data_IF_222537218413
#
_entry.id   IF_222537218413
#
_cell.length_a   1.000
_cell.length_b   1.000
_cell.length_c   1.000
_cell.angle_alpha   90.00
_cell.angle_beta   90.00
_cell.angle_gamma   90.00
#
_symmetry.space_group_name_H-M   'P 1'
#
loop_
_entity.id
_entity.type
_entity.pdbx_description
1 polymer ?
#
# COMPACT_ATOMS: atom_id res chain seq x y z
N UNK A 1 14.30 5.53 -16.19
CA UNK A 1 14.12 5.92 -17.40
C UNK A 1 13.24 7.05 -17.14
N UNK A 2 12.55 7.96 -17.97
CA UNK A 2 11.46 9.49 -17.54
C UNK A 2 10.26 8.97 -16.80
N UNK A 3 9.85 9.57 -16.59
CA UNK A 3 8.74 9.55 -15.81
C UNK A 3 7.48 9.65 -17.10
N UNK A 4 6.37 8.69 -17.26
CA UNK A 4 5.58 8.81 -18.29
C UNK A 4 4.75 10.19 -18.33
N UNK A 5 4.86 10.73 -18.93
CA UNK A 5 4.03 11.83 -19.09
C UNK A 5 2.58 11.94 -19.37
N UNK A 6 2.13 10.85 -19.68
CA UNK A 6 0.90 10.39 -19.90
C UNK A 6 -0.04 10.12 -18.26
N UNK A 7 0.48 9.48 -17.58
CA UNK A 7 0.24 9.23 -16.51
C UNK A 7 0.19 10.34 -15.44
N UNK A 8 -0.97 10.38 -14.93
CA UNK A 8 -1.15 11.23 -13.81
C UNK A 8 -1.24 10.93 -12.48
N UNK A 9 0.47 11.31 -11.47
CA UNK A 9 0.72 10.98 -10.17
C UNK A 9 -0.38 11.30 -9.15
N UNK A 10 -1.23 12.45 -9.29
CA UNK A 10 -2.21 13.26 -8.50
C UNK A 10 -2.79 12.11 -7.66
N UNK A 11 -3.34 12.96 -6.22
CA UNK A 11 -4.10 12.18 -5.65
C UNK A 11 -5.58 12.08 -6.55
N UNK A 12 -6.26 11.09 -5.70
CA UNK A 12 -7.80 10.26 -6.26
C UNK A 12 -8.81 10.61 -5.39
N UNK A 13 -9.92 11.42 -5.74
CA UNK A 13 -11.04 10.54 -4.53
C UNK A 13 -12.43 10.91 -5.42
N UNK A 14 -13.43 9.86 -5.01
CA UNK A 14 -14.24 10.11 -5.51
C UNK A 14 -15.39 9.81 -3.85
N UNK A 15 -16.35 10.67 -4.52
CA UNK A 15 -17.41 10.26 -3.21
C UNK A 15 -18.84 9.61 -3.98
N UNK A 16 -19.32 8.62 -3.21
CA UNK A 16 -20.27 7.69 -3.08
C UNK A 16 -20.80 7.60 -2.65
N UNK A 17 -21.47 6.22 -1.85
CA UNK A 17 -22.30 5.81 -0.34
C UNK A 17 -21.70 6.07 0.70
N UNK A 18 -22.33 5.25 1.61
CA UNK A 18 -21.44 5.75 2.87
C UNK A 18 -20.30 4.52 3.66
N UNK A 19 -20.40 3.73 2.48
CA UNK A 19 -18.79 2.47 2.88
C UNK A 19 -17.36 3.49 2.48
N UNK A 20 -16.80 3.81 3.02
CA UNK A 20 -15.61 4.68 2.65
C UNK A 20 -14.18 3.50 2.40
N UNK A 21 -13.52 3.96 1.57
CA UNK A 21 -11.84 2.92 1.55
C UNK A 21 -10.94 4.02 0.95
N UNK A 22 -9.90 3.93 2.08
CA UNK A 22 -8.55 4.54 1.86
C UNK A 22 -7.54 3.57 1.05
N UNK A 23 -7.11 4.04 0.31
CA UNK A 23 -6.12 3.52 -0.74
C UNK A 23 -4.81 3.71 -0.86
N UNK A 24 -3.70 3.16 -0.62
CA UNK A 24 -2.13 3.96 -0.27
C UNK A 24 -1.31 3.45 -1.46
N UNK A 25 -0.49 4.12 -1.84
CA UNK A 25 0.37 3.78 -2.82
C UNK A 25 1.67 3.51 -2.36
N UNK A 26 2.05 2.60 -2.85
CA UNK A 26 3.84 2.19 -2.47
C UNK A 26 4.91 3.15 -2.33
N UNK A 27 5.89 2.97 -1.75
CA UNK A 27 7.15 3.56 -2.13
C UNK A 27 8.00 4.37 -3.10
N UNK A 28 8.14 5.34 -3.24
CA UNK A 28 8.80 5.80 -4.93
C UNK A 28 7.67 6.09 -6.00
N UNK A 29 6.19 5.77 -5.75
CA UNK A 29 5.15 5.41 -6.43
C UNK A 29 4.33 6.50 -6.64
N UNK A 30 3.08 6.36 -6.81
CA UNK A 30 1.98 7.50 -6.50
C UNK A 30 0.66 7.05 -6.34
N UNK A 31 -0.18 8.21 -6.34
CA UNK A 31 -1.91 7.87 -6.12
C UNK A 31 -2.48 6.98 -8.07
N UNK A 32 -1.73 7.14 -8.70
CA UNK A 32 -1.85 6.39 -10.11
C UNK A 32 -1.84 4.90 -9.92
N UNK A 33 -1.03 4.41 -9.01
CA UNK A 33 -1.09 3.12 -8.82
C UNK A 33 -2.25 2.48 -8.32
N UNK A 34 -2.70 2.83 -7.33
CA UNK A 34 -4.03 2.83 -6.64
C UNK A 34 -5.32 3.42 -7.11
N UNK A 35 -5.13 4.44 -8.21
CA UNK A 35 -6.67 5.15 -8.41
C UNK A 35 -7.12 3.97 -9.67
N UNK A 36 -6.65 2.97 -10.21
CA UNK A 36 -7.70 1.99 -11.25
C UNK A 36 -8.22 1.54 -10.26
N UNK A 37 -7.28 0.78 -8.85
CA UNK A 37 -8.70 0.46 -7.86
C UNK A 37 -10.02 1.41 -7.28
N UNK A 38 -9.52 2.29 -7.50
CA UNK A 38 -10.15 3.64 -6.72
C UNK A 38 -11.61 3.98 -7.41
N UNK A 39 -10.69 3.50 -8.89
CA UNK A 39 -12.16 3.75 -9.99
C UNK A 39 -13.43 3.05 -9.56
N UNK A 40 -12.50 1.53 -10.02
CA UNK A 40 -13.18 0.47 -9.76
C UNK A 40 -14.81 -0.04 -8.29
N UNK A 41 -13.82 0.82 -7.22
CA UNK A 41 -14.91 1.09 -6.24
C UNK A 41 -15.70 1.81 -6.37
N UNK A 42 -15.55 3.25 -6.78
CA UNK A 42 -16.09 4.44 -6.64
C UNK A 42 -17.33 4.33 -7.91
N UNK A 43 -17.14 3.25 -9.25
CA UNK A 43 -18.50 2.61 -9.95
C UNK A 43 -19.51 1.70 -9.49
N UNK A 44 -19.00 1.15 -7.85
CA UNK A 44 -19.68 0.43 -7.18
C UNK A 44 -20.33 1.48 -5.96
N UNK A 45 -20.18 2.60 -6.16
CA UNK A 45 -20.82 3.80 -4.90
C UNK A 45 -20.19 3.70 -3.71
N UNK A 46 -18.70 3.02 -3.71
CA UNK A 46 -18.25 3.60 -2.43
C UNK A 46 -17.74 4.43 -2.30
N UNK A 47 -17.10 5.48 -1.37
CA UNK A 47 -16.56 6.89 -1.21
C UNK A 47 -15.01 6.39 -1.20
N UNK A 48 -14.06 7.08 -1.80
CA UNK A 48 -12.92 6.35 -1.77
C UNK A 48 -11.83 7.66 -2.13
N UNK A 49 -10.86 7.16 -1.29
CA UNK A 49 -9.50 8.45 -0.94
C UNK A 49 -8.39 7.76 -1.12
N UNK A 50 -7.46 7.82 -2.57
CA UNK A 50 -6.21 7.56 -2.80
C UNK A 50 -5.14 8.50 -2.50
N UNK A 51 -4.98 9.46 -1.47
CA UNK A 51 -3.87 10.32 -1.16
C UNK A 51 -2.80 10.31 -2.01
N UNK A 52 -1.88 11.42 -2.15
CA UNK A 52 -0.45 11.32 -2.68
C UNK A 52 0.43 11.34 -1.71
N UNK A 53 1.08 10.54 -0.85
CA UNK A 53 1.87 10.86 -0.03
C UNK A 53 3.32 11.68 -0.36
N UNK A 54 3.50 12.93 0.90
CA UNK A 54 4.30 13.96 0.71
C UNK A 54 5.42 13.11 0.09
N UNK A 55 6.30 13.76 -0.31
CA UNK A 55 7.57 13.64 -1.44
C UNK A 55 7.25 12.46 -2.44
N UNK A 56 6.12 12.43 -2.96
CA UNK A 56 5.90 11.52 -3.74
C UNK A 56 5.41 12.28 -4.85
N UNK A 57 5.20 11.55 -6.25
CA UNK A 57 4.25 12.11 -7.53
C UNK A 57 5.20 13.60 -8.44
N UNK A 58 6.28 13.61 -7.32
CA UNK A 58 7.04 14.64 -8.22
C UNK A 58 8.86 14.32 -8.83
N UNK A 59 9.57 14.65 -7.49
CA UNK A 59 11.12 14.22 -8.22
C UNK A 59 11.62 13.53 -7.11
N UNK A 60 12.73 12.62 -7.25
CA UNK A 60 13.14 11.68 -6.25
C UNK A 60 13.53 12.46 -4.59
N UNK A 61 14.14 14.05 -5.25
CA UNK A 61 14.75 14.83 -4.29
C UNK A 61 13.84 15.23 -3.18
N UNK A 62 12.60 15.12 -3.79
CA UNK A 62 11.69 15.55 -2.37
C UNK A 62 11.02 14.45 -1.53
N UNK A 63 11.46 13.39 -1.81
CA UNK A 63 11.95 12.26 -0.56
C UNK A 63 12.85 12.40 0.19
N UNK A 64 13.60 13.69 0.08
CA UNK A 64 14.74 13.46 1.10
C UNK A 64 14.44 14.30 2.00
N UNK A 65 14.81 13.92 3.52
CA UNK A 65 14.20 14.32 4.48
C UNK A 65 12.71 14.85 4.84
N UNK A 66 11.99 13.98 4.07
CA UNK A 66 10.66 13.41 4.46
C UNK A 66 11.01 11.55 5.38
N UNK A 67 10.15 12.47 6.45
CA UNK A 67 9.73 10.97 7.28
C UNK A 67 8.82 10.37 7.45
N UNK A 68 8.47 8.78 7.66
CA UNK A 68 7.26 8.12 7.64
C UNK A 68 6.03 9.05 8.65
N UNK A 69 6.47 9.79 9.72
CA UNK A 69 5.41 10.14 9.66
C UNK A 69 4.66 11.33 9.53
N UNK A 70 5.60 12.17 8.46
CA UNK A 70 4.70 13.02 7.29
C UNK A 70 3.80 12.14 6.15
N UNK A 71 4.30 10.78 6.39
CA UNK A 71 3.00 10.01 5.37
C UNK A 71 1.84 9.75 5.97
N UNK A 72 2.40 9.46 7.57
CA UNK A 72 1.47 8.70 8.53
C UNK A 72 0.31 10.04 8.59
N UNK A 73 0.88 11.34 8.67
CA UNK A 73 -0.46 12.24 8.94
C UNK A 73 -1.04 12.69 7.58
N UNK A 74 -0.90 12.22 6.32
CA UNK A 74 -1.26 12.17 5.64
C UNK A 74 -2.67 10.93 5.36
N UNK A 75 -2.48 9.90 5.21
CA UNK A 75 -3.00 8.78 5.74
C UNK A 75 -4.21 9.25 6.89
N UNK A 76 -4.00 9.52 8.23
CA UNK A 76 -4.36 10.06 9.00
C UNK A 76 -5.73 11.04 8.61
N UNK A 77 -5.19 11.90 7.70
CA UNK A 77 -5.94 13.13 7.26
C UNK A 77 -6.85 12.52 6.44
N UNK A 78 -6.75 11.66 5.71
CA UNK A 78 -7.58 11.05 4.29
C UNK A 78 -8.69 10.38 4.69
N UNK A 79 -7.91 9.64 6.27
CA UNK A 79 -9.18 8.53 6.85
C UNK A 79 -9.74 9.37 7.75
N UNK A 80 -9.68 10.63 8.78
CA UNK A 80 -10.08 11.85 8.98
C UNK A 80 -11.33 12.03 8.09
N UNK A 81 -11.04 12.32 6.86
CA UNK A 81 -12.30 12.85 6.02
C UNK A 81 -13.47 11.54 5.71
N UNK A 82 -12.86 10.32 5.35
CA UNK A 82 -13.59 9.18 4.90
C UNK A 82 -14.62 9.34 6.46
N UNK A 83 -13.83 9.15 7.62
CA UNK A 83 -14.66 9.04 8.77
C UNK A 83 -15.81 10.18 9.04
N UNK A 84 -15.74 11.24 8.61
CA UNK A 84 -16.76 12.70 8.53
C UNK A 84 -17.91 12.53 7.92
N UNK A 85 -17.68 11.33 6.62
CA UNK A 85 -18.53 11.49 5.22
C UNK A 85 -19.42 9.70 5.39
N UNK A 86 -18.65 8.57 6.09
CA UNK A 86 -18.87 7.60 5.61
C UNK A 86 -19.16 6.50 7.18
N UNK A 87 -19.64 5.77 7.31
CA UNK A 87 -20.67 5.11 8.40
C UNK A 87 -19.26 3.66 8.76
N UNK A 88 -19.00 3.53 7.84
CA UNK A 88 -17.57 2.41 7.63
C UNK A 88 -17.03 2.13 7.00
N UNK A 89 -15.36 2.48 7.22
CA UNK A 89 -14.25 2.49 6.91
C UNK A 89 -13.13 1.24 6.74
N UNK A 90 -12.94 1.32 5.12
CA UNK A 90 -11.92 -0.22 5.24
C UNK A 90 -10.26 0.80 4.55
N UNK A 91 -9.50 -0.28 4.64
CA UNK A 91 -8.20 0.73 4.44
C UNK A 91 -6.98 -0.09 3.72
N UNK A 92 -7.05 0.08 2.74
CA UNK A 92 -6.08 -0.73 1.99
C UNK A 92 -4.67 0.11 1.20
N UNK A 93 -3.51 -1.28 0.82
CA UNK A 93 -2.35 -0.41 0.48
C UNK A 93 -1.53 -1.31 0.10
N UNK A 94 -0.59 -0.34 -0.78
CA UNK A 94 0.47 -1.58 -1.74
C UNK A 94 1.97 -1.50 -0.43
N UNK A 95 2.44 -2.31 -0.41
CA UNK A 95 3.99 -2.42 -0.15
C UNK A 95 4.06 -1.26 1.22
N UNK A 96 5.02 0.03 1.17
CA UNK A 96 4.81 0.99 1.76
C UNK A 96 3.52 1.38 2.46
N UNK A 97 2.47 1.58 1.69
CA UNK A 97 0.90 1.49 1.76
C UNK A 97 0.36 0.63 2.60
N UNK A 98 1.06 -0.40 2.24
CA UNK A 98 0.42 -1.32 3.78
C UNK A 98 0.86 -1.42 4.85
N UNK A 99 2.27 -0.86 5.02
CA UNK A 99 2.94 -1.15 6.12
C UNK A 99 1.76 0.63 6.94
N UNK A 100 1.61 1.30 6.35
CA UNK A 100 0.53 2.46 6.20
C UNK A 100 -0.68 1.90 7.13
N UNK A 101 -1.20 0.97 6.05
CA UNK A 101 -2.74 0.19 6.37
C UNK A 101 -2.96 -0.48 7.44
N UNK A 102 -1.66 -1.55 8.03
CA UNK A 102 -1.22 -1.96 8.97
C UNK A 102 -0.90 -0.91 10.20
N UNK A 103 -0.61 -0.11 10.40
CA UNK A 103 -0.20 0.85 11.18
C UNK A 103 -1.53 1.63 11.28
N UNK A 104 -1.99 2.34 11.08
CA UNK A 104 -3.76 2.95 10.61
C UNK A 104 -4.26 1.67 11.56
N UNK A 105 -4.22 0.51 11.05
CA UNK A 105 -5.42 -0.65 11.56
C UNK A 105 -4.67 -0.57 13.46
N UNK A 106 -3.64 0.17 13.62
CA UNK A 106 -3.43 -0.56 15.31
C UNK A 106 -3.54 0.94 16.04
N UNK A 107 -3.21 1.93 15.36
CA UNK A 107 -3.98 3.23 15.79
C UNK A 107 -5.62 3.37 15.68
N UNK A 108 -5.84 2.73 15.08
CA UNK A 108 -7.69 2.80 15.10
C UNK A 108 -8.54 1.61 14.77
N UNK A 109 -8.57 0.41 16.24
CA UNK A 109 -9.90 -0.09 16.30
C UNK A 109 -10.80 -0.62 15.45
N UNK A 110 -11.53 0.86 15.09
CA UNK A 110 -12.74 1.13 14.53
C UNK A 110 -12.84 0.57 13.10
N UNK A 111 -11.46 0.43 12.69
CA UNK A 111 -11.70 0.48 11.24
C UNK A 111 -12.23 -0.72 10.81
N UNK A 112 -13.05 -1.00 9.92
CA UNK A 112 -13.92 -1.75 9.20
C UNK A 112 -13.06 -3.14 8.70
N UNK A 113 -11.90 -3.54 8.19
CA UNK A 113 -10.99 -4.18 8.03
C UNK A 113 -10.02 -3.74 6.88
N UNK A 114 -8.90 -4.50 6.72
CA UNK A 114 -7.36 -4.08 6.81
C UNK A 114 -7.12 -5.26 5.12
N UNK A 115 -7.11 -4.31 4.42
CA UNK A 115 -6.45 -4.70 2.85
C UNK A 115 -4.40 -4.63 2.40
N UNK A 116 -3.76 -5.32 3.25
CA UNK A 116 -2.75 -5.14 2.90
C UNK A 116 -1.84 -6.24 1.52
N UNK A 117 -1.47 -4.98 0.76
CA UNK A 117 -0.99 -5.91 -0.24
C UNK A 117 0.46 -5.68 -0.95
N UNK A 118 1.00 -7.08 -0.76
CA UNK A 118 2.83 -6.95 -0.89
C UNK A 118 3.11 -6.29 0.10
N UNK A 119 3.07 -6.96 1.71
CA UNK A 119 2.89 -6.29 3.48
C UNK A 119 4.28 -6.04 2.99
N UNK A 120 5.26 -4.96 2.99
CA UNK A 120 6.55 -4.64 3.39
C UNK A 120 7.17 -5.03 4.78
N UNK A 121 6.44 -5.60 5.37
CA UNK A 121 6.94 -6.31 6.79
C UNK A 121 8.06 -7.14 7.19
N UNK A 122 9.08 -7.17 5.74
CA UNK A 122 10.01 -7.63 5.46
C UNK A 122 10.38 -7.82 3.99
N UNK A 123 11.34 -6.79 3.87
CA UNK A 123 12.23 -7.16 2.28
C UNK A 123 12.65 -7.80 2.11
N UNK A 124 13.34 -8.15 0.75
CA UNK A 124 13.67 -9.23 0.19
C UNK A 124 15.33 -8.51 0.44
N UNK A 125 15.65 -7.19 0.16
CA UNK A 125 17.21 -6.57 0.55
C UNK A 125 17.67 -6.58 2.01
N UNK A 126 18.40 -7.43 2.72
CA UNK A 126 18.28 -7.62 3.77
C UNK A 126 19.48 -5.67 3.95
N UNK A 127 19.76 -4.93 2.81
CA UNK A 127 20.74 -3.78 3.40
C UNK A 127 20.39 -2.60 3.58
N UNK A 128 18.73 -2.84 3.48
CA UNK A 128 17.93 -1.79 3.83
C UNK A 128 18.19 -1.01 5.28
N UNK A 129 17.93 -2.13 6.30
CA UNK A 129 18.29 -1.24 7.80
C UNK A 129 19.60 -0.26 7.37
N UNK A 130 20.92 -0.45 6.70
CA UNK A 130 21.81 0.20 6.66
C UNK A 130 21.63 1.69 5.69
N UNK A 131 20.70 1.83 5.10
CA UNK A 131 19.87 3.31 4.80
C UNK A 131 19.96 4.21 5.84
N UNK A 132 19.80 3.60 6.89
CA UNK A 132 19.65 4.76 8.49
C UNK A 132 21.02 4.89 8.37
N UNK A 133 22.39 4.92 7.84
CA UNK A 133 23.61 5.47 8.51
C UNK A 133 23.88 5.87 7.04
N UNK A 134 23.65 5.27 5.57
CA UNK A 134 24.05 5.60 4.46
C UNK A 134 23.51 6.84 3.59
N UNK A 135 22.22 7.42 4.35
CA UNK A 135 21.61 8.68 3.80
C UNK A 135 22.23 9.74 4.08
N UNK A 136 23.30 9.82 5.26
CA UNK A 136 24.12 10.67 5.64
C UNK A 136 25.24 11.33 4.40
N UNK A 137 25.33 9.96 3.80
CA UNK A 137 26.76 10.42 2.69
C UNK A 137 26.41 10.30 1.35
N UNK A 138 25.07 9.01 1.13
CA UNK A 138 24.51 9.01 -0.76
C UNK A 138 22.99 9.47 -0.42
N UNK A 139 22.86 9.95 -0.90
CA UNK A 139 21.53 10.74 -1.53
C UNK A 139 20.46 9.43 -1.82
N UNK A 140 21.17 8.15 -2.77
CA UNK A 140 20.42 7.05 -3.76
C UNK A 140 20.99 6.04 -3.59
N UNK A 141 20.17 4.53 -4.13
CA UNK A 141 20.60 3.54 -4.26
C UNK A 141 20.32 3.07 -5.33
N UNK A 142 21.77 3.25 -6.57
CA UNK A 142 22.58 2.53 -7.41
C UNK A 142 22.22 1.93 -8.16
N UNK A 143 21.49 0.65 -7.18
CA UNK A 143 21.93 -0.61 -7.71
C UNK A 143 20.11 -0.82 -7.63
N UNK A 144 19.57 -0.49 -9.50
CA UNK A 144 18.07 -0.89 -9.52
C UNK A 144 16.94 0.13 -8.94
N UNK A 145 16.03 0.36 -9.79
CA UNK A 145 14.96 0.95 -9.44
C UNK A 145 14.00 0.06 -8.23
N UNK A 146 13.30 0.33 -7.37
CA UNK A 146 12.33 -0.68 -6.54
C UNK A 146 11.50 -0.52 -7.66
N UNK A 147 10.89 -1.59 -8.33
CA UNK A 147 9.19 -1.31 -8.55
C UNK A 147 9.07 -1.89 -10.05
N UNK A 148 10.13 -1.35 -11.00
CA UNK A 148 9.75 -1.19 -12.74
C UNK A 148 10.34 -2.43 -13.13
N UNK A 149 10.99 -3.43 -12.76
CA UNK A 149 11.18 -4.44 -13.34
C UNK A 149 10.62 -6.42 -12.28
N UNK A 150 9.50 -6.11 -11.61
CA UNK A 150 9.35 -6.58 -10.65
C UNK A 150 7.50 -6.83 -11.41
N UNK A 151 6.84 -7.46 -12.06
CA UNK A 151 5.65 -7.33 -12.62
C UNK A 151 5.57 -8.37 -13.30
N UNK A 152 4.78 -9.04 -13.54
CA UNK A 152 4.46 -10.55 -13.84
C UNK A 152 4.14 -10.12 -15.39
N UNK A 153 3.37 -8.95 -15.83
CA UNK A 153 2.71 -8.83 -17.35
C UNK A 153 3.66 -7.66 -17.43
N UNK A 154 4.28 -7.79 -18.64
CA UNK A 154 5.27 -7.27 -18.97
C UNK A 154 4.62 -5.59 -19.56
N UNK A 155 3.13 -5.54 -20.08
CA UNK A 155 2.29 -4.43 -20.57
C UNK A 155 2.20 -3.72 -18.32
N UNK A 156 2.51 -3.83 -17.86
CA UNK A 156 1.83 -3.16 -16.46
C UNK A 156 3.02 -2.35 -16.73
N UNK A 157 4.19 -2.17 -17.09
CA UNK A 157 5.06 -1.10 -16.72
C UNK A 157 4.48 0.30 -17.44
N UNK A 158 3.67 0.08 -18.83
CA UNK A 158 3.12 1.41 -19.05
C UNK A 158 1.87 1.71 -18.36
N UNK A 159 1.53 1.36 -17.72
CA UNK A 159 0.83 1.47 -15.98
C UNK A 159 1.29 2.07 -15.04
N UNK A 160 2.59 1.65 -14.87
CA UNK A 160 3.35 2.11 -13.97
C UNK A 160 3.94 3.46 -13.71
N UNK A 161 3.77 4.06 -12.40
CA UNK A 161 4.22 5.45 -12.08
C UNK A 161 5.35 5.44 -11.09
N UNK A 162 6.43 5.47 -11.37
CA UNK A 162 7.51 5.45 -9.85
C UNK A 162 9.26 6.20 -10.70
N UNK A 163 9.47 6.61 -9.28
CA UNK A 163 10.66 7.32 -9.85
C UNK A 163 11.96 6.34 -10.22
N UNK A 164 12.63 6.78 -11.22
CA UNK A 164 14.06 6.27 -11.80
C UNK A 164 15.58 5.70 -10.12
N UNK A 165 14.84 6.56 -9.49
CA UNK A 165 15.82 6.39 -8.64
C UNK A 165 14.99 5.82 -6.68
N UNK A 166 15.99 5.13 -6.13
CA UNK A 166 15.22 5.44 -4.49
C UNK A 166 16.38 5.83 -3.44
N UNK A 167 15.52 7.49 -3.14
CA UNK A 167 16.18 7.84 -1.95
C UNK A 167 16.64 7.16 -1.13
N UNK A 168 18.03 7.18 -0.54
CA UNK A 168 18.17 6.07 0.96
C UNK A 168 17.69 6.71 2.29
N UNK A 169 17.10 8.26 1.85
CA UNK A 169 16.72 8.78 3.25
C UNK A 169 14.81 8.03 3.30
N UNK A 170 14.49 8.07 2.09
CA UNK A 170 13.29 7.96 2.57
C UNK A 170 13.02 5.83 2.70
N UNK A 171 13.92 5.03 2.42
CA UNK A 171 14.28 3.33 2.48
C UNK A 171 14.41 3.48 3.73
N UNK A 172 15.18 3.91 4.38
CA UNK A 172 15.18 4.55 5.86
C UNK A 172 14.27 4.73 6.69
N UNK A 173 13.40 5.63 6.29
CA UNK A 173 12.03 5.92 7.14
C UNK A 173 11.36 4.69 6.71
N UNK A 174 11.33 4.06 5.76
CA UNK A 174 10.31 2.69 5.18
C UNK A 174 10.56 1.96 6.39
N UNK A 175 11.83 2.06 6.40
CA UNK A 175 12.54 0.65 7.35
C UNK A 175 11.84 0.94 9.11
N UNK A 176 12.17 2.30 9.46
CA UNK A 176 11.80 2.69 10.56
C UNK A 176 10.27 2.20 10.75
N UNK A 177 9.25 3.01 9.94
CA UNK A 177 7.89 2.37 10.58
C UNK A 177 7.87 0.60 10.04
N UNK A 178 8.63 0.63 9.43
CA UNK A 178 8.35 -1.09 9.14
C UNK A 178 8.80 -2.04 10.78
N UNK A 179 9.64 -1.49 11.45
CA UNK A 179 10.12 -1.84 12.66
C UNK A 179 8.81 -1.54 13.90
N UNK A 180 8.22 -0.44 13.32
CA UNK A 180 7.47 -0.15 14.54
C UNK A 180 5.93 -1.06 13.88
N UNK A 181 5.64 -1.14 12.55
CA UNK A 181 4.43 -2.17 12.67
C UNK A 181 4.32 -3.83 13.03
N UNK A 182 5.74 -3.92 12.59
CA UNK A 182 6.06 -5.77 13.19
C UNK A 182 5.70 -5.83 14.88
N UNK A 183 5.71 -4.58 15.12
CA UNK A 183 5.81 -4.73 17.32
C UNK A 183 4.40 -4.27 17.44
N UNK A 184 3.51 -3.64 16.60
CA UNK A 184 1.92 -3.56 16.72
C UNK A 184 1.28 -4.92 16.34
N UNK A 185 1.42 -5.73 15.76
CA UNK A 185 0.74 -6.95 14.23
C UNK A 185 0.25 -7.80 15.45
N UNK A 186 0.34 -7.60 16.71
CA UNK A 186 -0.20 -8.96 17.50
C UNK A 186 -1.42 -7.61 18.46
N UNK A 187 -1.50 -6.33 17.64
CA UNK A 187 -2.58 -5.51 17.97
C UNK A 187 -3.66 -5.75 16.82
N UNK A 188 -3.35 -5.83 15.99
CA UNK A 188 -4.40 -6.03 15.06
C UNK A 188 -5.66 -7.52 14.98
N UNK A 189 -7.19 -6.60 15.94
CA UNK A 189 -8.03 -7.83 15.57
C UNK A 189 -9.02 -7.65 14.86
N UNK A 190 -9.08 -6.49 13.92
CA UNK A 190 -9.68 -6.34 11.95
C UNK A 190 -10.04 -7.43 11.37
N UNK A 191 -10.87 -7.97 10.93
CA UNK A 191 -11.04 -8.80 9.46
C UNK A 191 -9.78 -8.18 8.89
N UNK A 192 -9.20 -9.07 8.34
CA UNK A 192 -7.59 -8.99 7.35
C UNK A 192 -7.52 -9.46 5.90
N UNK A 193 -7.59 -8.88 4.97
CA UNK A 193 -7.38 -9.43 3.77
C UNK A 193 -6.07 -9.54 2.96
N UNK A 194 -5.56 -10.45 2.98
CA UNK A 194 -3.84 -10.34 2.69
C UNK A 194 -3.98 -10.69 1.28
N UNK A 195 -3.19 -9.79 0.40
CA UNK A 195 -2.36 -10.25 -1.15
C UNK A 195 -0.97 -10.13 -1.24
N UNK A 196 -0.22 -11.55 -2.08
CA UNK A 196 1.00 -11.65 -2.27
C UNK A 196 0.93 -12.11 -3.20
N UNK A 197 1.80 -11.74 -4.34
CA UNK A 197 2.57 -11.77 -5.43
C UNK A 197 3.44 -13.25 -5.46
N UNK A 198 3.29 -14.45 -6.23
CA UNK A 198 4.39 -15.01 -6.39
C UNK A 198 5.71 -14.78 -7.07
N UNK A 199 5.84 -13.87 -7.82
CA UNK A 199 6.78 -13.57 -8.66
C UNK A 199 7.55 -12.18 -7.76
N UNK A 200 6.67 -11.42 -6.60
CA UNK A 200 7.19 -10.01 -5.98
C UNK A 200 8.71 -10.44 -5.58
N UNK A 201 9.76 -10.13 -6.17
CA UNK A 201 11.37 -9.91 -6.00
C UNK A 201 11.43 -9.00 -4.67
N UNK A 202 10.39 -7.84 -4.31
CA UNK A 202 10.94 -7.03 -3.45
C UNK A 202 10.26 -7.31 -1.96
N UNK A 203 9.40 -8.07 -1.86
CA UNK A 203 9.12 -7.53 -0.41
C UNK A 203 9.48 -9.52 -0.54
N UNK A 204 9.85 -10.08 0.90
CA UNK A 204 10.22 -11.59 0.95
C UNK A 204 9.03 -12.46 1.01
N UNK A 205 8.95 -13.58 0.23
CA UNK A 205 8.22 -14.39 0.27
C UNK A 205 7.16 -14.90 1.49
N UNK A 206 8.18 -15.15 2.56
CA UNK A 206 7.69 -15.19 3.75
C UNK A 206 6.83 -14.10 4.18
N UNK A 207 6.97 -12.83 4.03
CA UNK A 207 6.46 -11.43 4.64
C UNK A 207 5.01 -11.90 5.07
N UNK A 208 3.97 -12.16 3.97
CA UNK A 208 2.94 -12.55 3.65
C UNK A 208 2.42 -13.45 4.57
N UNK A 209 3.34 -14.37 5.10
CA UNK A 209 2.79 -15.39 5.82
C UNK A 209 3.00 -15.62 7.29
N UNK A 210 4.08 -14.34 7.49
CA UNK A 210 4.44 -13.77 9.04
C UNK A 210 3.18 -12.89 9.62
N UNK A 211 2.94 -12.07 8.58
CA UNK A 211 1.75 -11.19 8.77
C UNK A 211 0.68 -12.17 9.49
N UNK A 212 0.28 -12.85 8.50
CA UNK A 212 -0.93 -13.69 8.63
C UNK A 212 -1.15 -14.32 10.51
N UNK A 213 0.35 -15.20 10.55
CA UNK A 213 0.40 -15.41 11.52
C UNK A 213 0.92 -14.68 13.13
N UNK A 214 1.20 -13.60 12.81
CA UNK A 214 0.97 -12.10 13.90
C UNK A 214 0.36 -11.66 14.35
N UNK A 215 -0.71 -11.35 13.41
CA UNK A 215 -1.98 -10.61 13.76
C UNK A 215 -3.07 -11.34 14.69
N UNK A 216 -3.55 -10.97 15.40
CA UNK A 216 -5.08 -11.03 16.17
C UNK A 216 -6.22 -11.36 15.90
N UNK A 217 -6.32 -10.94 14.27
CA UNK A 217 -7.51 -11.21 13.81
C UNK A 217 -7.80 -12.69 13.84
N UNK A 218 -9.47 -13.06 13.95
CA UNK A 218 -9.85 -13.97 13.77
C UNK A 218 -10.08 -14.53 13.02
N UNK A 219 -10.49 -13.21 11.54
CA UNK A 219 -10.76 -13.31 10.27
C UNK A 219 -10.11 -12.91 9.78
N UNK A 220 -8.93 -13.88 9.06
CA UNK A 220 -7.81 -13.85 8.28
C UNK A 220 -7.96 -14.70 6.54
N UNK A 221 -7.39 -13.74 5.76
CA UNK A 221 -7.60 -14.51 4.44
C UNK A 221 -6.08 -14.21 4.00
N UNK A 222 -5.15 -15.01 3.55
CA UNK A 222 -4.41 -14.88 2.22
C UNK A 222 -4.68 -14.98 1.08
N UNK A 223 -4.22 -14.22 0.00
CA UNK A 223 -4.56 -14.77 -1.28
C UNK A 223 -2.98 -14.65 -2.23
N UNK A 224 -2.77 -15.67 -2.50
CA UNK A 224 -1.46 -15.77 -3.74
C UNK A 224 -1.83 -15.03 -5.07
N UNK A 225 -1.33 -14.39 -5.58
CA UNK A 225 -1.18 -14.11 -7.05
C UNK A 225 -0.13 -14.94 -7.68
N UNK A 226 -0.74 -15.97 -8.64
CA UNK A 226 0.61 -16.91 -9.10
C UNK A 226 1.21 -16.22 -10.12
N UNK A 227 0.93 -15.11 -11.00
CA UNK A 227 1.24 -14.26 -12.34
C UNK A 227 1.70 -13.14 -11.69
N UNK A 228 1.41 -12.53 -10.86
CA UNK A 228 1.75 -11.30 -10.17
C UNK A 228 2.96 -10.87 -9.55
N UNK A 229 4.06 -10.48 -9.62
CA UNK A 229 5.19 -9.42 -9.11
C UNK A 229 4.82 -8.33 -7.67
N UNK A 230 5.75 -7.64 -7.86
CA UNK A 230 5.47 -6.66 -6.44
C UNK A 230 4.03 -5.93 -6.45
N UNK A 231 3.87 -4.73 -7.81
CA UNK A 231 2.45 -4.18 -7.94
C UNK A 231 1.28 -4.74 -8.30
N UNK A 232 0.75 -5.28 -7.46
CA UNK A 232 -0.60 -6.12 -7.90
C UNK A 232 -1.68 -4.97 -7.78
N UNK A 233 -1.64 -4.16 -7.98
CA UNK A 233 -3.03 -3.37 -8.62
C UNK A 233 -2.72 -2.61 -9.62
N UNK A 234 -1.55 -3.11 -10.75
CA UNK A 234 -1.46 -2.70 -12.12
C UNK A 234 -0.70 -3.56 -12.86
N UNK A 235 -0.31 -4.74 -12.30
CA UNK A 235 0.21 -6.37 -12.78
C UNK A 235 -1.05 -6.97 -13.44
N UNK A 236 -0.67 -8.36 -14.20
CA UNK A 236 -1.80 -8.96 -14.60
C UNK A 236 -3.24 -9.44 -14.14
N UNK A 237 -2.97 -9.68 -12.54
CA UNK A 237 -3.97 -10.50 -12.13
C UNK A 237 -4.76 -9.01 -11.47
N UNK A 238 -4.63 -7.64 -11.42
CA UNK A 238 -4.82 -6.50 -10.92
C UNK A 238 -6.70 -6.30 -10.70
N UNK A 239 -7.00 -6.83 -11.98
CA UNK A 239 -8.84 -7.18 -11.76
C UNK A 239 -9.06 -7.96 -10.94
N UNK A 240 -8.91 -8.80 -10.47
CA UNK A 240 -8.69 -9.95 -9.29
C UNK A 240 -8.50 -9.72 -8.21
N UNK A 241 -7.43 -8.73 -7.64
CA UNK A 241 -7.54 -8.66 -6.97
C UNK A 241 -8.44 -6.99 -6.22
N UNK A 242 -8.95 -6.42 -7.31
CA UNK A 242 -10.22 -5.42 -6.84
C UNK A 242 -11.27 -5.85 -6.19
N UNK A 243 -11.61 -6.97 -7.13
CA UNK A 243 -12.95 -7.90 -7.12
C UNK A 243 -13.20 -8.61 -5.77
N UNK A 244 -12.02 -9.20 -6.12
CA UNK A 244 -11.89 -10.01 -4.28
C UNK A 244 -12.00 -9.09 -3.40
N UNK A 245 -11.40 -7.99 -3.21
CA UNK A 245 -11.11 -6.73 -2.36
C UNK A 245 -13.11 -6.22 -2.26
N UNK A 246 -13.37 -5.89 -3.38
CA UNK A 246 -15.02 -5.65 -3.14
C UNK A 246 -15.46 -6.99 -2.33
N UNK A 247 -15.58 -7.84 -2.60
CA UNK A 247 -16.34 -8.50 -2.89
C UNK A 247 -16.34 -8.91 -1.01
N UNK A 248 -15.26 -9.18 -0.75
CA UNK A 248 -14.82 -9.54 0.56
C UNK A 248 -15.22 -8.38 1.97
N UNK A 249 -15.14 -6.99 1.47
CA UNK A 249 -15.60 -5.73 1.77
C UNK A 249 -17.23 -6.04 1.99
N UNK A 250 -18.17 -6.56 1.15
CA UNK A 250 -19.34 -6.65 0.95
C UNK A 250 -19.65 -7.30 1.86
N UNK A 251 -18.92 -8.48 1.76
CA UNK A 251 -19.57 -9.58 2.81
C UNK A 251 -19.28 -9.54 4.49
N UNK A 252 -18.74 -8.96 4.41
CA UNK A 252 -18.57 -8.18 6.06
C UNK A 252 -19.56 -7.65 6.31
N UNK A 253 -20.31 -6.36 5.40
CA UNK A 253 -21.04 -5.52 5.68
C UNK A 253 -22.45 -6.31 5.40
N UNK A 254 -22.64 -7.20 4.61
CA UNK A 254 -23.96 -8.40 4.94
C UNK A 254 -23.98 -9.20 5.91
N UNK A 255 -22.66 -10.01 6.74
CA UNK A 255 -22.83 -10.67 7.75
C UNK A 255 -23.72 -10.23 9.20
N UNK A 256 -24.05 -8.88 9.35
CA UNK A 256 -24.38 -8.75 10.42
C UNK A 256 -26.03 -8.59 10.65
N UNK A 257 -26.69 -9.45 9.44
CA UNK A 257 -27.90 -9.42 8.87
C UNK A 257 -28.51 -11.34 9.58
N UNK A 258 -27.95 -11.89 10.50
CA UNK A 258 -28.18 -13.47 10.44
C UNK A 258 -28.58 -13.34 11.72
#
# INVERSE_FOLDING_TARGET
MPQPSHIDPSAFEADGGRVGVLLIHGYTGAAAETRPMGRYLAERDLTVRCPLLPGHGTQPEDLTRISWRAWAGEVESALSDLKAHCDTVFVGGLSLGSLLTLWLGAEHPEIAGLIPMAPAIRLQNRMVPLALFLRYFLKYNTTGSIGDDDLGDPQATERSWCYDKTPLWGAGEVYLLQRKVRRALPQLHQPILIFQGRLDETVHPQAADELYDAVSSKDRTLVWLENSGHNLLIDGERESVWAQSYDWMMGLLGGDTA
#
